data_IF_356889602135
#
_entry.id   IF_356889602135
#
_cell.length_a   1.000
_cell.length_b   1.000
_cell.length_c   1.000
_cell.angle_alpha   90.00
_cell.angle_beta   90.00
_cell.angle_gamma   90.00
#
_symmetry.space_group_name_H-M   'P 1'
#
loop_
_entity.id
_entity.type
_entity.pdbx_description
1 polymer ?
#
# COMPACT_ATOMS: atom_id res chain seq x y z
N UNK A 1 3.77 53.22 48.67
CA UNK A 1 1.92 52.20 48.60
C UNK A 1 2.95 51.10 48.14
N UNK A 2 2.38 49.54 48.82
CA UNK A 2 3.27 48.62 48.62
C UNK A 2 2.08 48.14 47.99
N UNK A 3 2.22 47.45 46.59
CA UNK A 3 1.30 46.64 45.68
C UNK A 3 1.54 45.00 46.26
N UNK A 4 0.81 44.66 46.26
CA UNK A 4 0.89 42.86 46.69
C UNK A 4 0.44 42.44 45.32
N UNK A 5 0.95 41.83 44.98
CA UNK A 5 0.17 40.85 43.65
C UNK A 5 -0.25 39.65 44.37
N UNK A 6 -1.50 38.97 43.78
CA UNK A 6 -2.17 37.74 44.31
C UNK A 6 -2.21 36.89 43.17
N UNK A 7 -1.41 36.02 43.12
CA UNK A 7 -1.13 34.96 42.53
C UNK A 7 -2.59 33.96 42.20
N UNK A 8 -3.11 33.13 41.06
CA UNK A 8 -4.35 32.14 40.87
C UNK A 8 -3.74 30.70 40.93
N UNK A 9 -4.37 30.10 42.19
CA UNK A 9 -3.75 28.70 42.56
C UNK A 9 -4.91 28.02 41.60
N UNK A 10 -3.94 27.45 40.79
CA UNK A 10 -4.55 26.69 39.59
C UNK A 10 -4.77 24.76 40.09
N UNK A 11 -6.14 24.47 40.83
CA UNK A 11 -6.69 23.33 41.35
C UNK A 11 -5.97 22.67 40.02
N UNK A 12 -5.29 21.28 39.47
CA UNK A 12 -4.99 20.32 38.52
C UNK A 12 -5.43 19.10 39.33
N UNK A 13 -7.08 18.63 38.82
CA UNK A 13 -7.48 17.50 39.55
C UNK A 13 -6.99 16.59 38.74
N UNK A 14 -5.94 15.44 38.84
CA UNK A 14 -5.37 14.60 38.20
C UNK A 14 -6.33 13.22 38.70
N UNK A 15 -7.26 12.69 37.28
CA UNK A 15 -8.37 11.46 37.60
C UNK A 15 -6.80 10.31 36.63
N UNK A 16 -6.40 9.68 37.48
CA UNK A 16 -5.52 8.87 36.70
C UNK A 16 -6.93 6.88 37.15
N UNK A 17 -7.01 6.94 35.93
CA UNK A 17 -8.05 5.47 35.88
C UNK A 17 -7.06 4.39 35.08
N UNK A 18 -6.23 3.17 35.51
CA UNK A 18 -5.41 2.10 35.23
C UNK A 18 -6.35 0.95 34.77
N UNK A 19 -6.08 0.59 33.54
CA UNK A 19 -6.35 -1.14 33.00
C UNK A 19 -5.56 -1.71 33.68
N UNK A 20 -5.77 -2.98 34.68
CA UNK A 20 -5.46 -4.04 35.13
C UNK A 20 -4.95 -4.94 34.42
N UNK A 21 -3.47 -5.48 34.28
CA UNK A 21 -3.02 -7.00 33.46
C UNK A 21 -3.50 -8.24 34.54
N UNK A 22 -4.08 -8.75 33.72
CA UNK A 22 -4.24 -10.41 34.08
C UNK A 22 -2.63 -11.21 33.60
N UNK A 23 -1.82 -11.70 34.39
CA UNK A 23 -0.92 -12.89 33.84
C UNK A 23 -1.72 -14.33 34.30
N UNK A 24 -1.25 -15.25 33.22
CA UNK A 24 -0.98 -16.61 34.19
C UNK A 24 -0.47 -17.18 32.59
N UNK A 25 0.92 -17.91 32.26
CA UNK A 25 1.06 -19.20 32.81
C UNK A 25 1.24 -19.96 31.25
N UNK A 26 2.16 -20.28 30.90
CA UNK A 26 3.51 -20.88 31.44
C UNK A 26 4.10 -22.29 30.32
N UNK A 27 4.82 -22.57 30.37
CA UNK A 27 5.53 -23.91 30.36
C UNK A 27 7.28 -23.85 29.16
N UNK A 28 8.11 -24.20 29.56
CA UNK A 28 9.38 -24.92 29.28
C UNK A 28 9.58 -25.99 28.12
N UNK A 29 10.61 -26.09 27.03
CA UNK A 29 11.08 -27.16 27.12
C UNK A 29 12.29 -26.95 26.22
N UNK A 30 13.50 -27.76 26.03
CA UNK A 30 14.72 -27.08 26.45
C UNK A 30 15.39 -28.31 25.50
N UNK A 31 15.90 -27.47 24.52
CA UNK A 31 17.30 -27.98 23.48
C UNK A 31 17.30 -29.07 22.78
N UNK A 32 17.87 -29.57 21.94
CA UNK A 32 19.74 -29.13 22.02
C UNK A 32 20.28 -29.14 20.29
N UNK A 33 21.02 -28.04 19.73
CA UNK A 33 22.43 -28.43 18.97
C UNK A 33 22.53 -29.48 18.40
N UNK A 34 22.96 -29.94 17.00
CA UNK A 34 24.16 -30.48 16.43
C UNK A 34 24.48 -30.34 14.76
N UNK A 35 25.68 -29.63 14.84
CA UNK A 35 26.18 -30.41 13.68
C UNK A 35 26.16 -30.56 11.87
N UNK A 36 26.97 -29.77 11.03
CA UNK A 36 27.46 -29.81 9.93
C UNK A 36 28.54 -31.01 9.88
N UNK A 37 28.77 -31.48 9.10
CA UNK A 37 29.53 -31.43 7.77
C UNK A 37 29.87 -31.52 6.66
N UNK A 38 30.30 -31.39 5.64
CA UNK A 38 31.05 -31.51 4.56
C UNK A 38 31.23 -31.97 3.43
N UNK A 39 31.01 -30.81 2.34
CA UNK A 39 31.63 -32.05 0.77
C UNK A 39 32.59 -33.37 0.64
N UNK A 40 32.49 -33.84 -0.46
CA UNK A 40 33.53 -34.23 -1.17
C UNK A 40 32.76 -34.44 -2.45
N UNK A 41 34.26 -33.60 -3.29
CA UNK A 41 34.05 -33.83 -5.12
C UNK A 41 34.05 -35.11 -6.06
N UNK A 42 33.28 -34.81 -7.29
CA UNK A 42 34.06 -35.38 -8.35
C UNK A 42 34.39 -36.83 -7.93
N UNK A 43 33.44 -37.47 -9.88
CA UNK A 43 33.81 -38.31 -10.82
C UNK A 43 32.81 -38.18 -12.05
N UNK A 44 33.59 -38.55 -13.31
CA UNK A 44 32.94 -37.63 -14.36
C UNK A 44 32.04 -39.81 -14.77
N UNK A 45 30.88 -39.12 -16.07
CA UNK A 45 31.19 -39.88 -16.93
C UNK A 45 29.66 -40.03 -17.80
N UNK A 46 30.64 -39.09 -18.92
CA UNK A 46 29.58 -38.81 -19.84
C UNK A 46 29.86 -40.20 -21.49
N UNK A 47 28.10 -40.71 -21.43
CA UNK A 47 28.32 -41.17 -22.74
C UNK A 47 27.14 -40.71 -23.18
N UNK A 48 27.67 -40.43 -24.45
CA UNK A 48 26.56 -39.54 -25.60
C UNK A 48 25.48 -41.50 -25.86
N UNK A 49 24.51 -40.93 -25.88
CA UNK A 49 23.35 -41.18 -26.95
C UNK A 49 22.23 -40.29 -27.11
N UNK A 50 21.93 -40.45 -28.37
CA UNK A 50 21.30 -39.73 -29.50
C UNK A 50 19.65 -38.83 -29.03
N UNK A 51 19.05 -37.97 -29.28
CA UNK A 51 18.06 -37.50 -29.43
C UNK A 51 16.77 -38.33 -29.55
N UNK A 52 16.03 -39.07 -29.39
CA UNK A 52 14.84 -40.06 -30.10
C UNK A 52 14.12 -38.28 -30.19
N UNK A 53 13.82 -38.16 -31.55
CA UNK A 53 13.43 -37.66 -32.57
C UNK A 53 11.70 -37.89 -32.20
N UNK A 54 10.60 -38.18 -31.18
CA UNK A 54 9.43 -38.28 -30.95
C UNK A 54 8.44 -37.24 -31.53
N UNK A 55 8.15 -37.56 -33.36
CA UNK A 55 7.64 -37.04 -34.36
C UNK A 55 6.10 -36.46 -33.61
N UNK A 56 6.29 -35.20 -33.80
CA UNK A 56 4.78 -34.44 -34.20
C UNK A 56 3.54 -35.02 -34.19
N UNK A 57 2.31 -35.05 -33.81
CA UNK A 57 1.07 -34.67 -34.91
C UNK A 57 0.89 -33.36 -34.61
N UNK A 58 2.06 -32.77 -35.62
CA UNK A 58 0.80 -31.21 -36.07
C UNK A 58 -0.70 -31.43 -36.24
N UNK A 59 -1.24 -31.54 -35.32
CA UNK A 59 -3.14 -31.23 -35.36
C UNK A 59 -2.98 -29.77 -35.00
N UNK A 60 -3.04 -28.63 -35.90
CA UNK A 60 -3.13 -27.40 -35.13
C UNK A 60 -4.84 -27.15 -34.88
N UNK A 61 -5.28 -28.00 -33.91
CA UNK A 61 -6.82 -27.49 -33.24
C UNK A 61 -6.43 -26.24 -32.33
N UNK A 62 -7.52 -25.50 -32.61
CA UNK A 62 -7.53 -24.07 -31.89
C UNK A 62 -7.82 -24.12 -30.03
N UNK A 63 -6.72 -23.60 -29.15
CA UNK A 63 -7.26 -23.73 -28.00
C UNK A 63 -8.33 -23.42 -27.08
N UNK A 64 -8.95 -24.13 -26.52
CA UNK A 64 -10.31 -24.02 -26.12
C UNK A 64 -10.29 -24.00 -24.34
N UNK A 65 -10.65 -22.61 -24.38
CA UNK A 65 -10.33 -22.33 -22.51
C UNK A 65 -11.50 -22.20 -22.21
N UNK A 66 -12.17 -23.07 -21.12
CA UNK A 66 -13.93 -23.34 -20.88
C UNK A 66 -13.85 -22.47 -19.74
N UNK A 67 -15.09 -21.35 -19.26
CA UNK A 67 -15.22 -20.52 -18.20
C UNK A 67 -15.86 -21.54 -17.42
N UNK A 68 -15.86 -21.92 -16.10
CA UNK A 68 -16.98 -22.84 -16.06
C UNK A 68 -16.93 -22.48 -14.20
N UNK A 69 -18.55 -22.55 -13.88
CA UNK A 69 -18.85 -22.12 -12.36
C UNK A 69 -18.81 -23.28 -11.88
N UNK A 70 -18.33 -23.81 -10.62
CA UNK A 70 -18.42 -24.45 -9.65
C UNK A 70 -19.81 -24.28 -8.74
N UNK A 71 -20.50 -25.97 -8.00
CA UNK A 71 -21.34 -25.70 -6.68
C UNK A 71 -21.11 -24.52 -5.51
N UNK A 72 -20.12 -24.38 -5.89
CA UNK A 72 -19.57 -23.14 -4.54
C UNK A 72 -19.54 -21.85 -4.90
N UNK A 73 -20.02 -21.52 -6.08
CA UNK A 73 -20.15 -20.42 -6.94
C UNK A 73 -18.81 -19.77 -7.31
N UNK A 74 -17.79 -20.09 -7.69
CA UNK A 74 -16.33 -19.85 -7.67
C UNK A 74 -16.63 -19.84 -9.51
N UNK A 75 -15.80 -19.08 -10.01
CA UNK A 75 -15.31 -19.13 -11.95
C UNK A 75 -14.31 -19.77 -11.77
N UNK A 76 -13.87 -21.08 -12.99
CA UNK A 76 -12.57 -21.69 -13.05
C UNK A 76 -12.10 -21.10 -14.56
N UNK A 77 -11.52 -21.07 -15.08
CA UNK A 77 -11.02 -20.92 -16.37
C UNK A 77 -9.99 -22.22 -16.60
N UNK A 78 -10.43 -23.17 -17.14
CA UNK A 78 -9.41 -24.37 -17.26
C UNK A 78 -9.83 -24.83 -19.13
N UNK A 79 -8.48 -25.82 -19.22
CA UNK A 79 -8.86 -26.34 -20.89
C UNK A 79 -9.52 -27.72 -20.30
N UNK A 80 -9.76 -28.18 -19.61
CA UNK A 80 -10.62 -29.47 -19.41
C UNK A 80 -11.99 -29.26 -19.08
N UNK A 81 -13.07 -29.80 -19.29
CA UNK A 81 -13.89 -29.64 -18.39
C UNK A 81 -14.06 -30.35 -17.10
N UNK A 82 -14.16 -29.80 -15.96
CA UNK A 82 -14.52 -30.68 -14.44
C UNK A 82 -15.85 -30.91 -14.10
N UNK A 83 -15.80 -32.14 -13.85
CA UNK A 83 -17.07 -32.90 -13.31
C UNK A 83 -17.75 -31.91 -12.64
N UNK A 84 -19.18 -32.29 -12.92
CA UNK A 84 -19.94 -30.97 -12.22
C UNK A 84 -20.25 -29.72 -12.27
N UNK A 85 -18.88 -29.23 -12.87
CA UNK A 85 -19.32 -27.56 -13.22
C UNK A 85 -20.18 -26.95 -14.24
N UNK A 86 -20.68 -26.30 -14.02
CA UNK A 86 -21.69 -25.66 -15.47
C UNK A 86 -20.53 -25.24 -15.86
N UNK A 87 -20.59 -25.09 -17.55
CA UNK A 87 -19.79 -24.93 -18.49
C UNK A 87 -20.83 -23.71 -18.92
N UNK A 88 -20.32 -22.37 -18.49
CA UNK A 88 -21.08 -21.03 -18.93
C UNK A 88 -20.24 -20.62 -20.47
N UNK A 89 -19.30 -20.94 -21.05
CA UNK A 89 -18.60 -19.94 -21.92
C UNK A 89 -17.56 -21.14 -22.18
N UNK A 90 -17.36 -20.69 -24.17
CA UNK A 90 -15.96 -21.48 -24.49
C UNK A 90 -15.55 -20.30 -24.96
N UNK A 91 -14.07 -20.14 -24.85
CA UNK A 91 -13.17 -18.98 -25.13
C UNK A 91 -12.51 -19.78 -26.46
N UNK A 92 -12.56 -19.64 -27.60
CA UNK A 92 -11.49 -20.54 -28.71
C UNK A 92 -10.87 -19.56 -29.07
N UNK A 93 -9.30 -19.40 -28.71
CA UNK A 93 -8.23 -18.69 -29.11
C UNK A 93 -7.50 -19.73 -29.77
N UNK A 94 -7.08 -18.70 -31.49
CA UNK A 94 -6.28 -18.60 -32.57
C UNK A 94 -5.47 -17.47 -32.52
N UNK A 95 -4.38 -17.64 -32.73
CA UNK A 95 -3.02 -18.95 -32.44
C UNK A 95 -3.14 -18.91 -30.98
N UNK A 96 -2.65 -20.73 -31.49
CA UNK A 96 -2.01 -21.40 -30.08
C UNK A 96 -1.06 -21.14 -29.98
N UNK A 97 -0.90 -20.83 -28.03
CA UNK A 97 0.17 -19.79 -27.03
C UNK A 97 0.77 -21.34 -27.36
N UNK A 98 1.95 -21.06 -28.06
CA UNK A 98 3.29 -21.92 -27.53
C UNK A 98 4.07 -21.81 -26.97
N UNK A 99 4.28 -21.79 -25.62
CA UNK A 99 5.11 -21.61 -24.80
C UNK A 99 4.99 -21.41 -23.18
N UNK A 100 5.88 -21.73 -22.39
CA UNK A 100 5.99 -20.78 -21.33
C UNK A 100 5.29 -19.59 -20.68
N UNK A 101 5.14 -18.79 -20.44
CA UNK A 101 3.79 -17.44 -19.67
C UNK A 101 4.90 -16.36 -19.93
N UNK A 102 6.49 -16.59 -19.60
CA UNK A 102 7.42 -15.54 -19.84
C UNK A 102 8.43 -15.46 -21.06
N UNK A 103 8.03 -16.13 -21.85
CA UNK A 103 8.66 -16.84 -23.50
C UNK A 103 7.64 -16.34 -24.22
N UNK A 104 6.81 -15.10 -24.76
CA UNK A 104 6.31 -14.64 -25.54
C UNK A 104 7.62 -13.81 -26.44
N UNK A 105 7.80 -14.99 -27.75
CA UNK A 105 8.46 -14.33 -28.77
C UNK A 105 7.96 -12.95 -29.11
N UNK A 106 8.10 -11.96 -29.39
CA UNK A 106 7.71 -10.89 -29.89
C UNK A 106 7.23 -10.49 -31.33
N UNK A 107 6.06 -11.54 -31.37
CA UNK A 107 5.47 -12.07 -32.79
C UNK A 107 5.52 -10.35 -33.52
N UNK A 108 5.54 -10.72 -35.00
CA UNK A 108 6.04 -10.05 -36.13
C UNK A 108 4.91 -8.71 -36.23
N UNK A 109 5.01 -7.71 -35.97
CA UNK A 109 4.20 -6.33 -35.82
C UNK A 109 3.59 -6.41 -37.00
N UNK A 110 2.40 -6.08 -36.48
CA UNK A 110 1.10 -6.17 -37.87
C UNK A 110 1.25 -5.03 -39.12
N UNK A 111 1.44 -5.97 -40.28
CA UNK A 111 2.29 -4.81 -41.75
C UNK A 111 1.06 -4.31 -41.28
N UNK A 112 0.56 -2.76 -40.86
CA UNK A 112 -0.16 -1.67 -40.76
C UNK A 112 0.11 -1.25 -42.37
N UNK A 113 -0.70 -1.54 -43.02
CA UNK A 113 -0.93 -0.84 -44.59
C UNK A 113 -0.93 1.09 -44.16
N UNK A 114 -0.05 1.65 -45.06
CA UNK A 114 0.10 2.99 -44.77
C UNK A 114 -1.38 3.56 -44.75
N UNK A 115 -1.92 4.10 -43.63
CA UNK A 115 -3.36 4.79 -44.10
C UNK A 115 -2.95 6.53 -44.59
N UNK A 116 -3.79 6.62 -45.96
CA UNK A 116 -3.50 7.39 -46.68
C UNK A 116 -3.74 9.05 -46.25
N UNK A 117 -4.95 8.29 -45.12
CA UNK A 117 -5.84 9.69 -44.52
C UNK A 117 -5.61 9.68 -43.10
N UNK A 118 -4.52 10.71 -42.62
CA UNK A 118 -4.47 11.09 -41.20
C UNK A 118 -6.01 11.39 -40.56
N UNK A 119 -5.82 10.89 -39.93
CA UNK A 119 -7.45 10.99 -38.83
C UNK A 119 -7.00 11.98 -38.52
N UNK A 120 -7.91 13.19 -38.09
CA UNK A 120 -7.44 14.50 -37.29
C UNK A 120 -7.26 14.21 -36.10
N UNK A 121 -6.49 13.45 -34.83
CA UNK A 121 -6.55 12.98 -33.70
C UNK A 121 -6.71 15.14 -33.56
N UNK A 122 -7.88 15.47 -32.28
CA UNK A 122 -8.73 16.33 -31.75
C UNK A 122 -7.10 16.32 -30.48
N UNK A 123 -5.96 16.54 -30.61
CA UNK A 123 -4.51 16.62 -29.36
C UNK A 123 -5.34 17.91 -29.10
N UNK A 124 -6.05 17.11 -27.57
CA UNK A 124 -6.41 18.20 -26.55
C UNK A 124 -5.22 18.37 -25.46
N UNK A 125 -5.06 19.82 -25.71
CA UNK A 125 -3.59 20.23 -24.88
C UNK A 125 -4.35 19.88 -23.57
N UNK A 126 -3.49 19.04 -22.73
CA UNK A 126 -3.77 19.32 -21.73
C UNK A 126 -3.25 20.42 -20.70
N UNK A 127 -2.75 21.46 -21.59
CA UNK A 127 -2.53 22.86 -20.93
C UNK A 127 -3.29 23.37 -21.87
N UNK A 128 -4.59 23.89 -21.25
CA UNK A 128 -5.97 24.61 -21.64
C UNK A 128 -6.38 25.10 -20.13
N UNK A 129 -5.15 26.30 -20.06
CA UNK A 129 -5.31 27.52 -18.82
C UNK A 129 -6.81 27.60 -19.14
N UNK A 130 -8.05 27.57 -18.25
CA UNK A 130 -9.08 28.13 -18.17
C UNK A 130 -9.14 29.47 -18.65
N UNK A 131 -9.81 30.34 -19.06
CA UNK A 131 -9.69 31.50 -20.00
C UNK A 131 -10.09 32.23 -18.57
N UNK A 132 -9.51 33.45 -17.90
CA UNK A 132 -9.99 34.17 -16.75
C UNK A 132 -11.38 34.34 -17.20
N UNK A 133 -11.75 34.11 -16.34
CA UNK A 133 -13.65 34.93 -15.43
C UNK A 133 -14.57 33.99 -15.98
N UNK A 134 -14.17 32.46 -16.24
CA UNK A 134 -15.27 31.39 -16.18
C UNK A 134 -14.47 30.40 -15.80
N UNK A 135 -14.43 30.27 -14.26
CA UNK A 135 -14.48 28.82 -13.55
C UNK A 135 -15.47 29.00 -12.38
N UNK A 136 -16.91 29.13 -12.94
CA UNK A 136 -17.61 29.47 -12.09
C UNK A 136 -18.35 28.32 -11.00
N UNK A 137 -17.83 27.00 -11.93
CA UNK A 137 -17.99 25.62 -11.35
C UNK A 137 -17.38 24.71 -10.68
N UNK A 138 -16.34 24.97 -10.48
CA UNK A 138 -15.37 24.18 -9.45
C UNK A 138 -14.75 24.97 -8.45
N UNK A 139 -15.05 25.97 -8.02
CA UNK A 139 -13.99 26.46 -6.65
C UNK A 139 -14.57 26.24 -5.54
N UNK A 140 -16.23 25.73 -5.25
CA UNK A 140 -16.46 25.30 -3.61
C UNK A 140 -16.21 24.07 -3.85
N UNK A 141 -15.93 23.11 -4.68
CA UNK A 141 -15.47 21.24 -4.94
C UNK A 141 -13.76 21.47 -4.59
N UNK A 142 -12.83 22.87 -5.13
CA UNK A 142 -11.48 22.32 -4.96
C UNK A 142 -11.23 23.04 -3.44
N UNK A 143 -12.06 23.62 -2.84
CA UNK A 143 -11.52 24.21 -1.27
C UNK A 143 -12.63 23.17 -0.08
N UNK A 144 -13.37 22.12 -0.84
CA UNK A 144 -13.96 21.22 0.10
C UNK A 144 -12.96 20.01 0.22
N UNK A 145 -12.30 19.64 -1.12
CA UNK A 145 -11.34 19.33 -1.20
C UNK A 145 -9.77 19.64 -0.48
N UNK A 146 -9.66 20.71 -0.15
CA UNK A 146 -8.51 21.04 0.65
C UNK A 146 -8.80 20.86 1.89
N UNK A 147 -9.78 21.01 2.54
CA UNK A 147 -10.16 20.94 4.03
C UNK A 147 -9.94 19.42 3.98
N UNK A 148 -10.61 18.16 3.50
CA UNK A 148 -10.66 16.89 3.61
C UNK A 148 -9.13 16.46 2.90
N UNK A 149 -8.20 17.07 2.76
CA UNK A 149 -7.30 17.03 2.50
C UNK A 149 -5.99 17.17 3.48
N UNK A 150 -6.37 18.50 4.30
CA UNK A 150 -5.63 18.98 5.45
C UNK A 150 -6.14 18.04 6.86
N UNK A 151 -7.47 17.79 7.08
CA UNK A 151 -8.02 16.68 8.08
C UNK A 151 -7.45 15.47 8.16
N UNK A 152 -7.35 14.54 6.72
CA UNK A 152 -6.33 13.45 6.36
C UNK A 152 -4.99 13.64 7.20
N UNK A 153 -4.14 14.74 6.71
CA UNK A 153 -2.88 15.49 6.81
C UNK A 153 -2.94 15.28 8.65
N UNK A 154 -3.90 15.92 9.61
CA UNK A 154 -4.35 16.07 10.85
C UNK A 154 -4.42 14.56 11.50
N UNK A 155 -5.18 13.81 10.70
CA UNK A 155 -5.44 12.56 11.36
C UNK A 155 -3.97 11.32 11.26
N UNK A 156 -3.67 11.35 10.02
CA UNK A 156 -2.32 10.70 9.84
C UNK A 156 -0.86 11.70 11.05
N UNK A 157 -1.23 12.86 11.37
CA UNK A 157 -0.13 13.57 11.76
C UNK A 157 -0.35 12.81 13.69
N UNK A 158 -1.52 12.41 13.68
CA UNK A 158 -2.10 12.40 15.45
C UNK A 158 -1.83 10.83 15.32
N UNK A 159 -1.98 9.98 14.39
CA UNK A 159 -1.50 9.02 14.15
C UNK A 159 0.16 8.61 14.29
N UNK A 160 0.62 9.00 13.87
CA UNK A 160 2.24 8.98 14.13
C UNK A 160 2.64 9.42 14.93
N UNK A 161 1.65 10.41 15.90
CA UNK A 161 2.14 10.75 17.09
C UNK A 161 1.66 9.66 18.44
N UNK A 162 0.66 9.24 17.81
CA UNK A 162 0.34 7.94 18.89
C UNK A 162 1.18 6.65 18.88
N UNK A 163 1.50 6.65 17.69
CA UNK A 163 2.41 5.28 17.34
C UNK A 163 3.83 5.30 17.67
N UNK A 164 4.53 6.97 17.61
CA UNK A 164 5.47 7.31 18.52
C UNK A 164 5.48 7.63 19.81
N UNK A 165 4.53 7.38 20.81
CA UNK A 165 4.81 7.57 22.14
C UNK A 165 5.23 6.68 22.70
N UNK A 166 5.13 5.31 22.46
CA UNK A 166 5.88 4.72 23.05
C UNK A 166 7.60 4.77 22.77
N UNK A 167 8.31 4.62 24.17
CA UNK A 167 9.37 4.65 23.64
C UNK A 167 9.99 3.32 22.93
N UNK A 168 11.31 3.77 21.92
CA UNK A 168 12.22 2.57 21.07
C UNK A 168 12.69 1.65 22.02
N UNK A 169 12.89 0.95 21.70
CA UNK A 169 14.11 -0.26 22.34
C UNK A 169 15.64 0.74 22.43
N UNK A 170 16.37 0.91 23.76
CA UNK A 170 17.34 1.69 23.39
C UNK A 170 16.84 2.91 24.20
N UNK A 171 16.04 3.79 23.88
CA UNK A 171 15.71 4.99 24.59
C UNK A 171 15.20 5.25 26.05
N UNK A 172 15.05 4.19 26.48
CA UNK A 172 14.51 3.85 28.14
C UNK A 172 16.25 3.09 28.46
N UNK A 173 16.22 3.87 29.43
CA UNK A 173 17.09 3.60 30.83
C UNK A 173 16.42 3.24 31.64
N UNK A 174 17.03 2.25 32.52
CA UNK A 174 16.64 2.31 34.28
C UNK A 174 17.63 3.10 34.81
N UNK A 175 17.31 4.16 35.29
CA UNK A 175 18.62 4.70 36.84
C UNK A 175 18.80 4.35 37.93
N UNK A 176 19.69 4.31 37.84
CA UNK A 176 20.44 4.08 39.45
C UNK A 176 19.43 3.89 40.67
N UNK A 177 18.36 4.82 40.85
CA UNK A 177 17.30 5.09 41.66
C UNK A 177 15.89 4.18 41.83
N UNK A 178 16.13 3.32 40.66
CA UNK A 178 14.85 2.42 40.03
C UNK A 178 14.19 2.99 39.51
N UNK A 179 13.71 4.08 38.96
CA UNK A 179 13.35 4.83 38.05
C UNK A 179 13.37 4.56 36.46
N UNK A 180 12.54 4.81 35.44
CA UNK A 180 12.94 5.08 34.00
C UNK A 180 13.19 6.03 33.62
N UNK A 181 14.26 6.43 33.13
CA UNK A 181 14.68 7.60 32.66
C UNK A 181 14.58 7.48 30.93
N UNK A 182 14.17 8.65 29.94
CA UNK A 182 13.98 8.50 28.68
C UNK A 182 15.57 9.47 28.52
N UNK A 183 16.14 8.96 26.97
CA UNK A 183 17.59 9.18 26.56
C UNK A 183 17.12 10.96 25.91
N UNK A 184 18.27 11.78 25.06
CA UNK A 184 17.70 12.71 24.15
C UNK A 184 17.22 12.47 23.16
N UNK A 185 17.65 11.18 22.47
CA UNK A 185 16.66 10.88 20.82
C UNK A 185 15.42 10.70 21.22
N UNK A 186 14.79 10.38 22.48
CA UNK A 186 13.39 10.40 22.43
C UNK A 186 12.40 11.55 22.43
N UNK A 187 13.03 12.23 23.18
CA UNK A 187 12.64 14.17 23.79
C UNK A 187 12.77 14.56 22.19
N UNK A 188 13.29 14.33 21.23
CA UNK A 188 13.80 14.65 20.11
C UNK A 188 12.73 14.41 19.06
N UNK A 189 12.60 12.88 18.98
CA UNK A 189 11.61 12.58 18.41
C UNK A 189 9.91 12.96 18.67
N UNK A 190 9.91 13.17 20.12
CA UNK A 190 8.46 13.48 20.61
C UNK A 190 8.41 15.08 19.97
N UNK A 191 9.31 15.72 20.25
CA UNK A 191 9.03 16.97 19.89
C UNK A 191 8.47 17.19 18.27
N UNK A 192 9.68 16.53 17.41
CA UNK A 192 9.13 16.50 15.95
C UNK A 192 7.87 15.99 15.68
N UNK A 193 7.11 15.27 16.23
CA UNK A 193 5.82 14.37 16.32
C UNK A 193 5.14 15.75 16.43
N UNK A 194 5.29 16.64 17.63
CA UNK A 194 3.78 17.36 18.27
C UNK A 194 4.07 18.28 17.13
N UNK A 195 5.26 18.81 16.63
CA UNK A 195 5.59 20.02 15.31
C UNK A 195 4.47 19.30 14.46
N UNK A 196 4.57 18.26 13.96
CA UNK A 196 4.00 17.74 12.82
C UNK A 196 2.48 17.89 12.87
N UNK A 197 2.03 17.66 14.28
CA UNK A 197 0.42 17.87 14.46
C UNK A 197 0.24 19.24 14.24
N UNK A 198 1.16 20.27 15.18
CA UNK A 198 0.76 21.29 14.93
C UNK A 198 0.89 22.40 13.23
N UNK A 199 2.21 21.45 12.59
CA UNK A 199 1.71 22.40 11.39
C UNK A 199 0.36 21.74 10.71
N UNK A 200 0.21 20.21 10.80
CA UNK A 200 -1.40 19.83 10.12
C UNK A 200 -2.84 20.66 10.61
N UNK A 201 -2.69 20.88 12.35
CA UNK A 201 -3.62 21.62 12.56
C UNK A 201 -3.69 23.24 12.19
N UNK A 202 -2.12 23.77 11.93
CA UNK A 202 -2.53 25.14 11.22
C UNK A 202 -2.90 24.89 9.67
N UNK A 203 -2.48 23.97 8.70
CA UNK A 203 -2.95 23.61 7.73
C UNK A 203 -4.71 23.86 7.80
N UNK A 204 -5.04 23.28 8.51
CA UNK A 204 -6.43 22.96 8.72
C UNK A 204 -7.14 23.88 8.94
N UNK A 205 -6.46 24.88 9.46
CA UNK A 205 -6.63 26.20 9.88
C UNK A 205 -7.41 27.10 8.61
N UNK A 206 -5.96 27.00 7.87
CA UNK A 206 -6.15 27.45 6.99
C UNK A 206 -7.19 27.21 6.00
N UNK A 207 -7.43 26.00 5.62
CA UNK A 207 -8.36 25.49 4.77
C UNK A 207 -9.51 26.12 5.24
N UNK A 208 -10.19 26.08 6.34
CA UNK A 208 -11.37 26.00 6.62
C UNK A 208 -11.82 28.02 6.93
N UNK A 209 -10.39 28.67 7.18
CA UNK A 209 -10.39 30.11 6.48
C UNK A 209 -11.12 30.78 5.28
N UNK A 210 -10.11 29.90 4.57
CA UNK A 210 -10.74 29.95 2.88
C UNK A 210 -11.84 29.50 2.98
N UNK A 211 -12.23 28.52 3.50
CA UNK A 211 -13.74 27.70 2.69
C UNK A 211 -15.10 29.02 3.70
N UNK A 212 -14.48 29.40 4.50
CA UNK A 212 -15.48 29.83 4.99
C UNK A 212 -15.53 32.03 4.48
N UNK A 213 -14.42 31.94 3.63
CA UNK A 213 -14.19 33.51 3.44
C UNK A 213 -14.91 33.13 2.02
N UNK A 214 -15.02 31.87 1.21
CA UNK A 214 -15.88 31.73 0.09
C UNK A 214 -17.12 31.81 0.05
N UNK A 215 -17.68 31.08 1.56
CA UNK A 215 -19.16 31.16 1.55
C UNK A 215 -19.89 32.55 2.24
N UNK A 216 -19.09 33.32 2.87
CA UNK A 216 -19.72 34.67 3.30
C UNK A 216 -19.50 35.84 1.74
N UNK A 217 -18.84 35.17 0.63
CA UNK A 217 -18.86 36.09 -0.54
C UNK A 217 -20.11 35.93 -1.41
N UNK A 218 -20.79 34.64 -0.66
CA UNK A 218 -21.97 34.36 -1.90
C UNK A 218 -23.27 34.46 -1.33
#
# INVERSE_FOLDING_TARGET
>A
MKTTILLPACILAASILAPAQAQEGGKSATGPVLTAPATPAAAAGETHAAPRSQAMPSSHEPTRIYRQVLPDGRIVYSDETVAGAKVDHTITMAPPIKGNLWSTEPGTPPKVAPQATPTPVQRIDPVRVPAPGKSTIAVPDTVLAEVMRAEMLLEDAKKRQAAGAAALPGEQRDNSAGGLSYNQAYFSRQQRLARDVDYAQNELKKALAVRDGVRARK
#
